data_IF_645977771167
#
_entry.id   IF_645977771167
#
_cell.length_a   1.000
_cell.length_b   1.000
_cell.length_c   1.000
_cell.angle_alpha   90.00
_cell.angle_beta   90.00
_cell.angle_gamma   90.00
#
_symmetry.space_group_name_H-M   'P 1'
#
loop_
_entity.id
_entity.type
_entity.pdbx_description
1 polymer ?
#
# COMPACT_ATOMS: atom_id res chain seq x y z
N UNK A 1 7.25 -7.95 1.10
CA UNK A 1 7.38 -6.30 0.90
C UNK A 1 6.34 -6.31 0.12
N UNK A 2 6.00 -4.90 0.27
CA UNK A 2 4.75 -4.39 -0.38
C UNK A 2 5.02 -2.76 -0.49
N UNK A 3 5.07 -2.73 -1.84
CA UNK A 3 5.58 -0.96 -1.76
C UNK A 3 4.73 -0.78 -3.08
N UNK A 4 4.05 0.48 -3.34
CA UNK A 4 3.39 1.36 -3.60
C UNK A 4 3.77 2.56 -4.33
N UNK A 5 3.36 2.79 -5.70
CA UNK A 5 4.35 4.05 -6.08
C UNK A 5 3.08 4.62 -6.34
N UNK A 6 2.34 5.95 -5.50
CA UNK A 6 1.16 6.68 -5.46
C UNK A 6 0.77 7.79 -5.68
N UNK A 7 -0.26 8.40 -6.00
CA UNK A 7 -0.83 9.95 -5.35
C UNK A 7 -1.92 10.15 -4.72
N UNK A 8 -1.78 10.30 -3.70
CA UNK A 8 -2.62 10.56 -2.35
C UNK A 8 -2.94 11.93 -2.23
N UNK A 9 -4.45 12.27 -2.42
CA UNK A 9 -5.38 13.36 -2.67
C UNK A 9 -6.13 13.15 -1.20
N UNK A 10 -5.99 14.43 -0.19
CA UNK A 10 -6.61 14.38 1.24
C UNK A 10 -6.21 15.23 1.55
N UNK A 11 -6.58 15.53 3.08
CA UNK A 11 -6.49 17.10 4.07
C UNK A 11 -5.31 16.45 4.81
N UNK A 12 -5.06 17.77 4.62
CA UNK A 12 -3.73 17.55 6.24
C UNK A 12 -4.69 17.65 7.58
N UNK A 13 -3.89 16.58 8.23
CA UNK A 13 -4.60 16.26 9.40
C UNK A 13 -3.23 16.48 10.67
N UNK A 14 -2.28 16.48 10.14
CA UNK A 14 -1.09 17.16 11.07
C UNK A 14 -0.50 17.93 10.83
N UNK A 15 0.11 19.22 11.13
CA UNK A 15 1.31 20.15 11.22
C UNK A 15 2.56 19.55 10.41
N UNK A 16 2.49 20.47 9.24
CA UNK A 16 4.86 20.08 9.04
C UNK A 16 5.64 20.10 10.16
N UNK A 17 6.50 18.88 10.46
CA UNK A 17 7.72 19.78 11.13
C UNK A 17 8.61 18.75 10.89
N UNK A 18 10.07 19.62 10.97
CA UNK A 18 11.10 19.03 10.99
C UNK A 18 11.32 18.16 11.68
N UNK A 19 12.24 16.91 11.52
CA UNK A 19 12.74 16.01 12.08
C UNK A 19 13.96 15.47 11.96
N UNK A 20 15.26 14.85 12.50
CA UNK A 20 15.51 14.07 11.74
C UNK A 20 16.15 12.41 12.22
N UNK A 21 16.42 11.74 11.54
CA UNK A 21 16.98 10.04 11.64
C UNK A 21 17.94 9.97 12.47
N UNK A 22 18.20 9.03 12.55
CA UNK A 22 19.52 8.22 13.63
C UNK A 22 20.27 8.69 12.85
N UNK A 23 20.82 8.10 11.46
CA UNK A 23 21.93 9.35 11.05
C UNK A 23 22.23 10.58 10.26
N UNK A 24 21.31 11.36 11.21
CA UNK A 24 21.23 13.15 11.34
C UNK A 24 20.61 13.12 10.17
N UNK A 25 20.03 12.62 8.99
CA UNK A 25 19.60 12.95 7.69
C UNK A 25 17.58 13.99 7.96
N UNK A 26 17.71 15.14 7.61
CA UNK A 26 16.80 15.76 7.83
C UNK A 26 15.00 15.41 7.28
N UNK A 27 14.64 15.83 7.30
CA UNK A 27 13.36 15.31 6.57
C UNK A 27 12.10 16.58 7.52
N UNK A 28 10.99 16.67 6.60
CA UNK A 28 9.80 17.40 7.35
C UNK A 28 8.56 15.86 7.53
N UNK A 29 8.54 15.77 8.75
CA UNK A 29 6.62 14.45 8.80
C UNK A 29 5.88 15.45 8.47
N UNK A 30 4.38 15.32 8.34
CA UNK A 30 3.05 15.43 8.15
C UNK A 30 2.17 13.93 8.17
N UNK A 31 0.97 14.81 8.58
CA UNK A 31 -0.33 13.64 8.29
C UNK A 31 -1.28 13.92 7.42
N UNK A 32 -1.76 13.24 6.74
CA UNK A 32 -2.90 13.40 6.06
C UNK A 32 -3.88 12.61 5.87
N UNK A 33 -5.47 13.00 6.28
CA UNK A 33 -6.51 12.30 6.28
C UNK A 33 -7.31 11.82 5.03
N UNK A 34 -7.56 10.77 4.52
CA UNK A 34 -8.17 9.92 3.42
C UNK A 34 -9.70 9.64 4.06
N UNK A 35 -10.45 9.58 3.32
CA UNK A 35 -11.85 9.11 3.56
C UNK A 35 -11.87 7.53 2.59
N UNK A 36 -11.45 6.58 2.80
CA UNK A 36 -11.83 5.19 2.23
C UNK A 36 -13.38 4.88 1.93
N UNK A 37 -14.18 4.88 1.25
CA UNK A 37 -15.14 4.32 1.03
C UNK A 37 -15.34 3.33 1.38
N UNK A 38 -16.57 2.24 1.81
CA UNK A 38 -17.06 1.50 2.47
C UNK A 38 -18.17 0.67 1.12
N UNK A 39 -17.92 -0.39 0.70
CA UNK A 39 -18.99 -1.27 -0.16
C UNK A 39 -20.50 -1.13 0.63
N UNK A 40 -20.26 -1.49 1.66
CA UNK A 40 -21.33 -1.55 2.49
C UNK A 40 -20.94 -1.12 4.10
N UNK A 41 -21.66 -0.23 4.89
CA UNK A 41 -21.37 0.72 6.55
C UNK A 41 -20.72 2.24 6.44
N UNK A 42 -19.67 2.02 7.10
CA UNK A 42 -19.73 3.45 7.18
C UNK A 42 -18.31 3.69 6.88
N UNK A 43 -17.65 4.76 6.00
CA UNK A 43 -16.44 5.01 5.16
C UNK A 43 -15.61 5.08 6.37
N UNK A 44 -14.22 4.80 5.98
CA UNK A 44 -13.08 4.76 7.37
C UNK A 44 -12.55 5.93 6.73
N UNK A 45 -11.81 6.73 7.97
CA UNK A 45 -11.11 7.64 7.55
C UNK A 45 -9.60 7.34 8.51
N UNK A 46 -8.14 7.18 7.00
CA UNK A 46 -7.08 6.46 7.51
C UNK A 46 -6.61 8.13 7.76
N UNK A 47 -5.29 7.93 8.33
CA UNK A 47 -4.59 8.86 8.75
C UNK A 47 -2.88 8.28 7.66
N UNK A 48 -2.29 9.06 6.69
CA UNK A 48 -1.32 8.19 6.10
C UNK A 48 0.07 9.56 6.49
N UNK A 49 0.88 9.11 7.49
CA UNK A 49 2.17 9.25 7.80
C UNK A 49 3.04 10.16 6.53
N UNK A 50 3.28 11.23 5.90
CA UNK A 50 3.93 11.70 4.99
C UNK A 50 5.68 12.11 5.67
N UNK A 51 6.46 12.11 4.99
CA UNK A 51 8.10 12.24 4.97
C UNK A 51 7.82 12.62 3.81
N UNK A 52 9.32 13.25 3.75
CA UNK A 52 9.95 14.54 2.56
C UNK A 52 11.34 14.84 3.06
N UNK A 53 12.20 14.25 2.51
CA UNK A 53 13.68 14.83 2.73
C UNK A 53 13.61 15.90 2.48
N UNK A 54 13.90 17.28 3.11
CA UNK A 54 14.59 18.78 3.17
C UNK A 54 15.44 18.84 4.10
N UNK A 55 15.98 20.34 4.03
CA UNK A 55 16.76 20.77 4.98
C UNK A 55 15.93 22.04 5.70
N UNK A 56 15.35 22.39 4.75
CA UNK A 56 14.10 23.45 5.33
C UNK A 56 12.70 23.39 5.53
N UNK A 57 12.07 23.74 6.14
CA UNK A 57 10.24 24.14 5.75
C UNK A 57 10.14 24.58 4.59
N UNK A 58 11.15 26.30 4.29
CA UNK A 58 10.68 27.10 3.16
C UNK A 58 10.98 26.19 1.66
N UNK A 59 11.55 24.70 1.67
CA UNK A 59 11.73 23.97 0.32
C UNK A 59 10.53 23.29 0.18
N UNK A 60 9.68 23.62 0.89
CA UNK A 60 8.32 23.26 0.65
C UNK A 60 7.26 24.23 0.74
N UNK A 61 6.03 23.71 -0.04
CA UNK A 61 4.86 24.10 0.18
C UNK A 61 4.66 24.84 1.31
N UNK A 62 3.30 25.77 1.46
CA UNK A 62 2.52 25.70 2.43
C UNK A 62 2.03 24.90 3.35
N UNK A 63 1.94 23.81 4.28
CA UNK A 63 1.56 22.81 4.21
C UNK A 63 0.52 23.30 5.93
N UNK A 64 -0.18 23.48 5.89
CA UNK A 64 -1.93 24.01 7.08
C UNK A 64 -2.79 23.15 7.00
N UNK A 65 -2.85 22.69 8.93
CA UNK A 65 -3.90 21.36 9.05
C UNK A 65 -5.44 21.98 7.99
N UNK A 66 -6.34 21.13 7.62
CA UNK A 66 -7.74 21.41 7.12
C UNK A 66 -7.56 21.73 5.45
N UNK A 67 -6.46 21.97 5.07
CA UNK A 67 -6.04 22.33 3.42
C UNK A 67 -6.03 20.69 2.93
N UNK A 68 -6.74 20.79 1.34
CA UNK A 68 -6.60 20.10 0.61
C UNK A 68 -4.59 19.82 -0.10
N UNK A 69 -4.54 18.77 -0.08
CA UNK A 69 -3.03 18.29 -0.69
C UNK A 69 -3.12 17.39 -1.37
N UNK A 70 -2.16 17.08 -2.02
CA UNK A 70 -1.84 15.88 -3.14
C UNK A 70 -0.79 15.53 -3.30
N UNK A 71 -0.23 14.48 -2.70
CA UNK A 71 1.35 13.92 -2.56
C UNK A 71 1.80 12.64 -3.17
N UNK A 72 2.79 12.82 -4.52
CA UNK A 72 3.42 11.43 -5.11
C UNK A 72 4.57 10.65 -4.21
N UNK A 73 4.26 9.66 -4.09
CA UNK A 73 5.47 9.13 -3.42
C UNK A 73 5.53 7.49 -3.60
N UNK A 74 5.97 7.15 -2.59
CA UNK A 74 6.42 5.71 -2.41
C UNK A 74 5.64 5.28 -1.10
N UNK A 75 4.41 4.88 -1.04
CA UNK A 75 3.71 4.15 0.01
C UNK A 75 3.77 3.00 0.86
N UNK A 76 4.22 2.65 1.88
CA UNK A 76 4.28 1.01 2.76
C UNK A 76 3.27 1.27 3.43
N UNK A 77 3.31 -0.02 3.89
CA UNK A 77 2.45 -0.64 4.73
C UNK A 77 2.89 -1.15 5.76
N UNK A 78 2.97 -0.63 7.15
CA UNK A 78 3.83 -1.06 8.27
C UNK A 78 2.66 -1.54 9.43
N UNK A 79 2.59 -2.69 9.81
CA UNK A 79 1.34 -3.58 10.63
C UNK A 79 2.13 -3.68 11.80
N UNK A 80 1.49 -3.17 12.96
CA UNK A 80 2.12 -3.25 14.48
C UNK A 80 0.71 -4.28 15.34
N UNK A 81 0.84 -5.01 15.78
CA UNK A 81 -0.07 -5.23 16.24
C UNK A 81 -1.40 -5.85 15.00
N UNK A 82 -2.48 -5.12 15.51
CA UNK A 82 -3.78 -5.22 15.02
C UNK A 82 -3.73 -3.93 14.06
N UNK A 83 -3.30 -3.13 14.42
CA UNK A 83 -3.21 -1.55 13.31
C UNK A 83 -1.73 -1.64 12.32
N UNK A 84 -2.75 -1.03 11.02
CA UNK A 84 -1.70 -0.92 10.09
C UNK A 84 -1.86 0.52 9.77
N UNK A 85 -0.63 0.95 9.74
CA UNK A 85 0.12 2.24 9.60
C UNK A 85 0.48 2.32 8.17
N UNK A 86 0.28 3.57 7.23
CA UNK A 86 0.55 3.73 6.24
C UNK A 86 1.60 4.95 5.81
N UNK A 87 2.64 4.82 5.64
CA UNK A 87 4.04 6.01 5.77
C UNK A 87 3.93 5.82 4.15
N UNK A 88 3.96 7.63 3.59
CA UNK A 88 4.17 7.46 2.62
C UNK A 88 5.96 8.82 2.52
N UNK A 89 6.53 8.06 1.52
CA UNK A 89 7.78 9.04 1.37
C UNK A 89 7.41 9.66 0.22
N UNK A 90 7.12 11.52 0.22
CA UNK A 90 6.73 11.94 -0.65
C UNK A 90 7.96 12.31 -1.77
N UNK A 91 7.96 12.10 -2.87
CA UNK A 91 8.82 12.85 -3.73
C UNK A 91 8.56 13.79 -4.43
N UNK A 92 6.81 14.48 -4.45
CA UNK A 92 6.37 15.33 -4.87
C UNK A 92 5.00 15.86 -4.01
N UNK A 93 4.69 17.13 -3.93
CA UNK A 93 3.82 17.91 -2.84
C UNK A 93 3.32 18.97 -3.69
N UNK A 94 2.00 18.88 -3.85
CA UNK A 94 0.94 19.47 -4.60
C UNK A 94 -0.02 20.56 -3.58
N UNK A 95 -0.10 21.95 -3.14
CA UNK A 95 -0.84 22.45 -2.81
C UNK A 95 -2.16 23.06 -3.56
N UNK A 96 -1.88 23.28 -4.93
CA UNK A 96 -3.13 24.10 -5.62
C UNK A 96 -3.76 23.57 -6.63
N UNK A 97 -3.41 22.10 -6.97
CA UNK A 97 -4.46 22.09 -7.75
C UNK A 97 -4.95 20.07 -7.19
N UNK A 98 -5.18 20.15 -5.96
CA UNK A 98 -5.86 18.93 -5.03
C UNK A 98 -7.26 18.76 -5.48
N UNK A 99 -7.26 17.56 -5.80
CA UNK A 99 -8.54 17.22 -6.04
C UNK A 99 -9.35 17.53 -4.84
N UNK A 100 -10.91 17.79 -5.11
CA UNK A 100 -12.12 17.51 -4.01
C UNK A 100 -11.69 16.01 -3.58
N UNK A 101 -11.70 15.14 -4.25
CA UNK A 101 -12.40 13.78 -4.01
C UNK A 101 -10.92 13.38 -3.04
N UNK A 102 -11.16 12.57 -1.82
CA UNK A 102 -10.31 11.26 -1.01
C UNK A 102 -9.75 11.00 -2.29
N UNK A 103 -8.40 10.10 -1.87
CA UNK A 103 -8.13 8.69 -2.94
C UNK A 103 -7.02 8.69 -2.80
N UNK A 104 -6.48 7.50 -2.96
CA UNK A 104 -5.18 6.51 -3.16
C UNK A 104 -5.30 6.19 -4.85
N UNK A 105 -4.26 6.40 -5.46
CA UNK A 105 -3.90 6.09 -6.44
C UNK A 105 -2.66 6.01 -7.23
N UNK A 106 -2.96 4.29 -8.05
CA UNK A 106 -1.14 4.03 -8.34
C UNK A 106 -1.23 2.22 -8.21
N UNK A 107 -0.06 2.01 -8.70
CA UNK A 107 0.27 0.97 -8.71
C UNK A 107 1.43 0.17 -7.46
N UNK A 108 0.82 -1.42 -7.00
CA UNK A 108 1.74 -1.91 -5.82
C UNK A 108 2.55 -2.86 -6.63
N UNK A 109 3.65 -2.75 -5.97
CA UNK A 109 4.29 -4.18 -6.05
C UNK A 109 4.80 -5.09 -5.49
N UNK A 110 4.72 -6.30 -4.91
CA UNK A 110 4.23 -7.12 -4.27
C UNK A 110 5.55 -8.44 -4.39
N UNK A 111 5.64 -9.18 -3.25
CA UNK A 111 6.51 -10.01 -3.25
C UNK A 111 6.12 -10.59 -1.98
N UNK A 112 5.88 -11.87 -1.98
CA UNK A 112 5.32 -13.07 -0.61
C UNK A 112 4.81 -14.60 -0.97
N UNK A 113 4.03 -14.37 -0.13
CA UNK A 113 3.79 -16.16 -0.08
C UNK A 113 2.07 -16.13 -0.60
N UNK A 114 1.35 -16.96 -1.13
CA UNK A 114 0.15 -17.14 -1.71
C UNK A 114 -0.44 -17.78 -0.29
N UNK A 115 -1.65 -17.45 -0.43
CA UNK A 115 -2.75 -17.95 0.83
C UNK A 115 -3.23 -19.55 0.39
N UNK A 116 -4.08 -20.02 1.06
CA UNK A 116 -4.54 -21.51 0.34
C UNK A 116 -5.86 -21.55 -0.49
N UNK A 117 -6.38 -20.25 -0.30
CA UNK A 117 -7.23 -20.18 -1.39
C UNK A 117 -7.21 -19.73 -2.67
N UNK A 118 -7.44 -19.76 -3.98
CA UNK A 118 -6.89 -19.54 -5.07
C UNK A 118 -8.07 -20.19 -5.92
N UNK A 119 -9.38 -19.17 -6.30
CA UNK A 119 -10.22 -19.39 -7.55
C UNK A 119 -10.25 -18.61 -8.46
N UNK A 120 -10.92 -19.39 -9.61
CA UNK A 120 -11.40 -19.49 -11.08
C UNK A 120 -12.56 -19.16 -10.89
N UNK A 121 -12.62 -17.62 -11.27
CA UNK A 121 -14.09 -17.05 -11.31
C UNK A 121 -14.65 -16.46 -12.86
N UNK A 122 -15.88 -16.37 -13.11
CA UNK A 122 -15.82 -16.11 -14.15
C UNK A 122 -17.19 -14.60 -13.99
N UNK A 123 -17.14 -13.43 -14.64
CA UNK A 123 -18.12 -12.51 -14.42
C UNK A 123 -19.53 -12.74 -14.70
N UNK A 124 -20.41 -12.07 -14.66
CA UNK A 124 -21.43 -12.00 -15.21
C UNK A 124 -21.71 -11.67 -16.85
N UNK A 125 -20.31 -11.35 -17.60
CA UNK A 125 -20.19 -11.00 -18.87
C UNK A 125 -19.51 -12.30 -19.43
N UNK A 126 -19.18 -13.44 -18.65
CA UNK A 126 -18.55 -14.41 -19.24
C UNK A 126 -17.07 -14.66 -19.15
N UNK A 127 -16.01 -13.36 -18.71
CA UNK A 127 -14.97 -12.88 -18.79
C UNK A 127 -14.21 -14.19 -17.62
N UNK A 128 -13.63 -14.50 -17.53
CA UNK A 128 -12.74 -15.32 -16.72
C UNK A 128 -11.74 -14.64 -16.13
N UNK A 129 -11.48 -14.70 -14.74
CA UNK A 129 -11.12 -14.29 -13.83
C UNK A 129 -10.48 -15.09 -12.63
N UNK A 130 -8.72 -14.68 -12.37
CA UNK A 130 -8.43 -15.82 -10.93
C UNK A 130 -8.50 -14.47 -9.79
N UNK A 131 -8.83 -15.06 -8.59
CA UNK A 131 -8.79 -14.48 -7.50
C UNK A 131 -8.20 -15.28 -6.18
N UNK A 132 -7.26 -14.77 -5.90
CA UNK A 132 -6.46 -15.25 -4.30
C UNK A 132 -6.09 -14.51 -3.32
N UNK A 133 -5.57 -15.32 -2.23
CA UNK A 133 -4.74 -14.13 -1.28
C UNK A 133 -3.54 -14.88 -1.09
N UNK A 134 -2.55 -13.56 -1.07
CA UNK A 134 -0.88 -13.66 -0.62
C UNK A 134 -0.71 -12.73 0.71
N UNK A 135 0.51 -13.06 1.40
CA UNK A 135 1.03 -12.21 2.43
C UNK A 135 2.19 -12.18 2.63
N UNK A 136 2.36 -11.26 2.67
CA UNK A 136 4.05 -10.29 3.02
C UNK A 136 4.33 -9.96 3.97
N UNK A 137 5.33 -11.17 5.00
CA UNK A 137 6.07 -10.76 6.10
C UNK A 137 6.90 -10.29 6.33
N UNK A 138 6.78 -9.15 7.65
CA UNK A 138 7.97 -7.84 8.44
C UNK A 138 8.50 -8.72 9.61
N UNK A 139 9.53 -8.21 10.22
CA UNK A 139 10.40 -8.98 10.97
C UNK A 139 9.73 -7.65 12.06
N UNK A 140 9.68 -8.14 13.25
CA UNK A 140 8.90 -6.77 14.22
C UNK A 140 9.41 -7.17 15.67
N UNK A 141 11.03 -6.73 15.63
CA UNK A 141 11.68 -7.50 17.02
C UNK A 141 12.01 -9.18 16.45
N UNK A 142 11.65 -9.60 17.90
CA UNK A 142 11.53 -11.16 17.68
C UNK A 142 10.18 -11.97 16.96
N UNK A 143 9.40 -10.89 16.46
CA UNK A 143 8.26 -11.85 16.14
C UNK A 143 8.44 -11.39 14.47
N UNK A 144 7.14 -11.57 13.50
CA UNK A 144 7.20 -11.60 12.62
C UNK A 144 5.42 -10.94 12.39
N UNK A 145 5.24 -10.13 11.33
CA UNK A 145 3.86 -9.63 11.06
C UNK A 145 3.15 -10.00 9.89
N UNK A 146 2.13 -9.77 9.46
CA UNK A 146 2.23 -10.14 7.98
C UNK A 146 0.52 -9.60 7.59
N UNK A 147 0.95 -9.22 6.24
CA UNK A 147 0.13 -8.49 5.58
C UNK A 147 -0.46 -8.83 4.43
N UNK A 148 -1.92 -9.00 4.55
CA UNK A 148 -2.75 -9.84 3.44
C UNK A 148 -3.39 -8.70 2.22
N UNK A 149 -2.59 -9.10 1.67
CA UNK A 149 -3.45 -8.43 -0.04
C UNK A 149 -4.31 -9.20 -0.89
N UNK A 150 -5.69 -9.38 -1.18
CA UNK A 150 -6.71 -9.98 -2.26
C UNK A 150 -5.63 -9.11 -3.63
N UNK A 151 -6.02 -10.48 -4.44
CA UNK A 151 -5.48 -10.26 -6.03
C UNK A 151 -5.98 -10.70 -6.75
N UNK A 152 -6.72 -9.42 -8.00
CA UNK A 152 -7.57 -9.91 -8.84
C UNK A 152 -6.66 -10.12 -10.09
N UNK A 153 -6.89 -11.60 -11.30
CA UNK A 153 -6.27 -11.51 -12.28
C UNK A 153 -6.92 -11.56 -13.27
N UNK A 154 -6.86 -10.97 -14.06
CA UNK A 154 -8.49 -11.01 -15.13
C UNK A 154 -7.67 -11.49 -16.14
N UNK A 155 -8.79 -12.05 -17.23
CA UNK A 155 -8.20 -12.63 -18.67
C UNK A 155 -7.29 -13.80 -18.75
N UNK A 156 -6.84 -14.27 -17.45
CA UNK A 156 -6.17 -15.47 -16.86
C UNK A 156 -6.85 -16.68 -15.98
N UNK A 157 -6.21 -17.38 -16.72
CA UNK A 157 -6.89 -18.75 -15.34
C UNK A 157 -5.12 -18.91 -14.46
N UNK A 158 -5.74 -19.54 -13.14
CA UNK A 158 -4.62 -20.12 -12.42
C UNK A 158 -3.46 -20.89 -13.16
N UNK A 159 -2.45 -20.54 -13.17
CA UNK A 159 -1.31 -21.26 -13.35
C UNK A 159 -1.05 -22.04 -12.82
N UNK A 160 -0.04 -23.55 -13.23
CA UNK A 160 0.47 -24.76 -12.67
C UNK A 160 1.03 -24.45 -11.31
N UNK A 161 1.92 -23.54 -10.97
CA UNK A 161 3.21 -22.98 -9.85
C UNK A 161 2.42 -22.37 -9.00
N UNK A 162 0.81 -22.05 -9.05
CA UNK A 162 0.17 -21.15 -8.05
C UNK A 162 -0.79 -22.65 -7.08
N UNK A 163 0.39 -22.63 -5.94
CA UNK A 163 -0.53 -23.58 -4.87
C UNK A 163 0.22 -22.80 -3.97
N UNK A 164 -0.84 -23.22 -2.84
CA UNK A 164 -0.64 -22.68 -1.84
C UNK A 164 0.92 -23.14 -0.95
N UNK A 165 1.38 -21.81 -0.48
CA UNK A 165 2.49 -21.51 0.45
C UNK A 165 3.55 -21.42 -1.19
N UNK A 166 3.29 -21.35 -2.23
CA UNK A 166 4.47 -20.88 -3.33
C UNK A 166 4.57 -19.29 -3.17
N UNK A 167 5.96 -18.94 -3.30
CA UNK A 167 6.25 -17.68 -3.58
C UNK A 167 6.02 -16.43 -4.92
N UNK A 168 5.46 -15.49 -4.52
CA UNK A 168 4.90 -14.80 -5.71
C UNK A 168 6.04 -13.72 -5.80
N UNK A 169 5.56 -12.83 -7.05
CA UNK A 169 6.02 -11.42 -7.23
C UNK A 169 4.67 -10.97 -8.10
N UNK A 170 3.74 -9.95 -7.50
CA UNK A 170 2.88 -9.52 -8.54
C UNK A 170 2.89 -7.71 -8.40
N UNK A 171 2.59 -7.30 -9.58
CA UNK A 171 2.52 -6.28 -9.96
C UNK A 171 0.94 -5.58 -10.82
N UNK A 172 0.41 -4.51 -10.46
CA UNK A 172 -1.04 -3.73 -10.56
C UNK A 172 -1.08 -2.84 -9.70
N UNK A 173 -2.40 -2.44 -10.29
CA UNK A 173 -3.45 -1.14 -9.54
C UNK A 173 -3.76 -1.76 -8.05
N UNK A 174 -3.28 -0.65 -7.31
CA UNK A 174 -3.43 -0.35 -5.82
C UNK A 174 -5.19 -0.20 -5.35
N UNK A 175 -6.01 -0.94 -5.22
CA UNK A 175 -7.09 -0.62 -4.81
C UNK A 175 -7.13 -0.26 -3.01
N UNK A 176 -7.75 0.54 -2.62
CA UNK A 176 -7.72 0.60 -0.90
C UNK A 176 -9.74 0.30 -0.95
N UNK A 177 -9.56 -0.72 0.29
CA UNK A 177 -11.61 -0.58 0.54
C UNK A 177 -12.07 -0.83 2.02
N UNK A 178 -13.06 -0.98 2.35
CA UNK A 178 -13.32 -1.37 3.58
C UNK A 178 -14.05 -2.44 3.71
N UNK A 179 -13.55 -3.35 4.50
CA UNK A 179 -14.46 -4.60 4.59
C UNK A 179 -14.25 -4.79 6.36
N UNK A 180 -15.72 -5.15 6.85
CA UNK A 180 -15.55 -5.53 8.28
C UNK A 180 -14.83 -4.77 9.21
N UNK A 181 -15.35 -3.24 8.47
CA UNK A 181 -14.37 -1.84 9.69
C UNK A 181 -12.86 -1.77 9.31
N UNK A 182 -12.27 -2.89 8.39
CA UNK A 182 -10.62 -3.12 8.46
C UNK A 182 -10.22 -2.54 6.78
N UNK A 183 -9.24 -1.75 6.86
CA UNK A 183 -8.61 -1.20 5.64
C UNK A 183 -8.35 -3.26 4.53
N UNK A 184 -9.08 -3.16 3.93
CA UNK A 184 -8.88 -4.21 2.55
C UNK A 184 -8.08 -3.69 1.71
N UNK A 185 -6.72 -4.21 1.52
CA UNK A 185 -5.90 -4.39 0.16
C UNK A 185 -6.42 -5.08 -0.99
N UNK A 186 -6.41 -4.26 -2.21
CA UNK A 186 -6.64 -5.37 -3.18
C UNK A 186 -5.55 -4.88 -4.08
N UNK A 187 -5.35 -5.63 -4.94
CA UNK A 187 -3.97 -5.61 -5.98
C UNK A 187 -4.64 -6.34 -7.79
N UNK A 188 -5.06 -5.17 -8.70
CA UNK A 188 -5.54 -5.74 -9.69
C UNK A 188 -4.29 -5.75 -10.37
N UNK A 189 -3.87 -7.12 -10.71
CA UNK A 189 -2.68 -7.52 -11.64
C UNK A 189 -2.42 -7.40 -12.78
N UNK A 190 -1.73 -6.76 -13.49
CA UNK A 190 -0.73 -6.76 -14.29
C UNK A 190 -0.38 -7.93 -14.87
N UNK A 191 0.96 -7.97 -14.00
CA UNK A 191 2.47 -9.18 -13.79
C UNK A 191 2.09 -9.66 -12.81
N UNK A 192 1.97 -10.85 -13.21
CA UNK A 192 2.34 -12.19 -12.14
C UNK A 192 3.64 -13.12 -12.10
N UNK A 193 4.27 -13.52 -11.40
CA UNK A 193 5.35 -14.77 -11.83
C UNK A 193 5.72 -15.43 -10.26
N UNK A 194 5.76 -16.52 -10.46
CA UNK A 194 6.78 -17.22 -9.38
C UNK A 194 8.02 -16.72 -9.24
N UNK A 195 8.03 -16.12 -7.46
CA UNK A 195 9.07 -16.28 -6.73
C UNK A 195 9.92 -17.23 -6.28
N UNK A 196 11.01 -17.66 -6.76
CA UNK A 196 11.65 -18.42 -6.10
C UNK A 196 12.59 -17.91 -5.06
N UNK A 197 12.50 -18.35 -3.95
CA UNK A 197 13.61 -18.02 -2.70
C UNK A 197 14.66 -18.18 -2.82
N UNK A 198 15.46 -17.83 -3.32
CA UNK A 198 17.10 -18.24 -3.56
C UNK A 198 17.18 -18.89 -1.80
N UNK A 199 17.59 -20.24 -1.97
CA UNK A 199 18.11 -21.41 -1.27
C UNK A 199 19.38 -20.72 -0.48
N UNK A 200 19.84 -19.78 0.17
CA UNK A 200 20.96 -19.68 0.73
C UNK A 200 21.50 -21.11 1.39
N UNK A 201 22.04 -21.84 0.54
CA UNK A 201 22.97 -23.18 1.48
C UNK A 201 24.26 -22.56 2.22
N UNK A 202 23.34 -22.72 3.51
CA UNK A 202 24.20 -22.48 4.48
C UNK A 202 25.30 -23.86 3.71
N UNK A 203 26.79 -23.63 3.37
CA UNK A 203 27.77 -24.67 3.84
C UNK A 203 28.49 -24.41 5.06
N UNK A 204 28.48 -25.00 5.70
CA UNK A 204 29.10 -25.48 6.59
C UNK A 204 30.92 -25.62 6.63
#
# INVERSE_FOLDING_TARGET
MIKCNVTVCGTVSRQAQMRANKEGTQFTSFGINIVIPAKSGINKTVEISVAKTCNSLSELPTIQVGTRIEVAGILMFHKKGEALYLNLSATGINTFNASNNDGINGTMEFRGTLGKQIEDKTTKSGKSFTVFSAYSSEKDGDNYTYTWVRFMQFDKRKEAWMQPKAGINAKGDLELGVYNNRLDLTCRISECSLWEKSSNSYQH
#
